data_IF_674589783881
#
_entry.id   IF_674589783881
#
_cell.length_a   1.000
_cell.length_b   1.000
_cell.length_c   1.000
_cell.angle_alpha   90.00
_cell.angle_beta   90.00
_cell.angle_gamma   90.00
#
_symmetry.space_group_name_H-M   'P 1'
#
loop_
_entity.id
_entity.type
_entity.pdbx_description
1 polymer ?
#
# COMPACT_ATOMS: atom_id res chain seq x y z
N UNK A 1 -6.87 -37.95 44.99
CA UNK A 1 -6.70 -36.70 45.50
C UNK A 1 -4.75 -36.68 45.31
N UNK A 2 -3.72 -35.90 45.27
CA UNK A 2 -3.97 -34.46 45.00
C UNK A 2 -3.42 -34.50 43.45
N UNK A 3 -4.00 -33.68 42.51
CA UNK A 3 -3.04 -33.03 41.05
C UNK A 3 -3.03 -31.36 41.63
N UNK A 4 -1.68 -31.00 41.98
CA UNK A 4 -1.49 -29.38 42.40
C UNK A 4 -1.86 -28.82 41.00
N UNK A 5 -2.89 -28.62 40.50
CA UNK A 5 -2.68 -27.12 38.89
C UNK A 5 -2.10 -26.23 39.43
N UNK A 6 -0.41 -26.14 38.99
CA UNK A 6 -0.41 -25.14 38.89
C UNK A 6 -0.71 -23.79 38.35
N UNK A 7 -1.68 -22.86 38.97
CA UNK A 7 -2.14 -21.39 38.53
C UNK A 7 -0.75 -20.83 37.60
N UNK A 8 -0.83 -20.81 36.59
CA UNK A 8 -0.44 -20.11 35.95
C UNK A 8 -0.43 -18.61 35.60
N UNK A 9 0.33 -17.66 36.71
CA UNK A 9 0.18 -15.90 36.85
C UNK A 9 -0.22 -15.97 35.07
N UNK A 10 -1.74 -15.02 34.66
CA UNK A 10 -1.97 -14.55 33.90
C UNK A 10 -1.09 -12.96 33.73
N UNK A 11 0.01 -13.34 32.97
CA UNK A 11 0.75 -12.66 32.54
C UNK A 11 -0.09 -11.31 31.86
N UNK A 12 -0.47 -10.03 31.56
CA UNK A 12 -0.54 -9.32 30.35
C UNK A 12 0.39 -8.96 29.40
N UNK A 13 -0.15 -9.26 28.63
CA UNK A 13 0.63 -8.79 26.95
C UNK A 13 1.09 -7.43 26.91
N UNK A 14 2.47 -7.55 27.04
CA UNK A 14 3.07 -6.40 26.28
C UNK A 14 3.25 -6.19 24.98
N UNK A 15 2.82 -5.51 24.61
CA UNK A 15 3.21 -4.97 23.02
C UNK A 15 4.61 -5.15 22.35
N UNK A 16 4.67 -6.31 21.68
CA UNK A 16 6.24 -6.89 21.20
C UNK A 16 6.76 -8.26 21.90
N UNK A 17 6.03 -8.54 22.72
CA UNK A 17 6.22 -10.23 23.21
C UNK A 17 5.18 -10.94 21.93
N UNK A 18 6.19 -11.94 21.33
CA UNK A 18 5.77 -12.76 20.32
C UNK A 18 5.12 -14.13 20.97
N UNK A 19 4.97 -14.26 22.47
CA UNK A 19 4.69 -15.35 23.02
C UNK A 19 3.14 -15.77 23.11
N UNK A 20 2.44 -14.94 23.08
CA UNK A 20 1.42 -14.79 23.23
C UNK A 20 -0.35 -14.26 21.66
N UNK A 21 0.89 -13.51 20.98
CA UNK A 21 -0.50 -13.41 19.83
C UNK A 21 -1.30 -14.29 19.15
N UNK A 22 -2.10 -15.01 19.25
CA UNK A 22 -2.61 -16.33 19.21
C UNK A 22 -3.47 -16.11 17.11
N UNK A 23 -3.12 -14.74 16.57
CA UNK A 23 -3.66 -14.62 15.35
C UNK A 23 -2.61 -14.53 14.40
N UNK A 24 -1.40 -14.50 14.67
CA UNK A 24 -0.24 -14.04 13.58
C UNK A 24 0.77 -15.49 13.79
N UNK A 25 0.44 -16.45 14.34
CA UNK A 25 1.41 -17.54 14.12
C UNK A 25 1.65 -17.95 13.01
N UNK A 26 2.87 -18.72 12.53
CA UNK A 26 3.15 -19.35 11.97
C UNK A 26 2.10 -20.44 11.79
N UNK A 27 1.87 -20.80 10.24
CA UNK A 27 0.82 -21.68 10.14
C UNK A 27 -0.65 -21.03 9.76
N UNK A 28 -0.63 -20.13 10.57
CA UNK A 28 -1.74 -19.04 9.86
C UNK A 28 -1.71 -17.53 9.18
N UNK A 29 -0.44 -17.40 9.46
CA UNK A 29 -0.27 -15.83 8.96
C UNK A 29 1.44 -15.86 8.82
N UNK A 30 2.05 -16.35 7.66
CA UNK A 30 2.61 -16.70 7.06
C UNK A 30 3.69 -16.05 6.47
N UNK A 31 3.21 -14.81 6.06
CA UNK A 31 3.76 -13.11 5.63
C UNK A 31 3.11 -12.10 5.58
N UNK A 32 3.94 -11.31 6.60
CA UNK A 32 3.30 -9.73 6.78
C UNK A 32 4.40 -8.97 5.56
N UNK A 33 3.43 -8.91 4.73
CA UNK A 33 4.05 -7.63 3.18
C UNK A 33 3.51 -6.07 4.05
N UNK A 34 3.47 -5.17 3.94
CA UNK A 34 3.69 -3.69 3.98
C UNK A 34 3.16 -2.99 2.39
N UNK A 35 2.25 -2.55 1.95
CA UNK A 35 2.09 -2.18 0.78
C UNK A 35 1.93 -0.54 1.41
N UNK A 36 2.69 0.00 1.14
CA UNK A 36 2.98 1.34 1.08
C UNK A 36 2.62 2.38 0.52
N UNK A 37 2.26 4.04 0.62
CA UNK A 37 2.32 4.89 -0.57
C UNK A 37 2.74 4.20 -1.90
N UNK A 38 2.41 4.96 -3.30
CA UNK A 38 2.78 4.83 -4.39
C UNK A 38 4.17 5.30 -4.55
N UNK A 39 5.15 4.33 -5.17
CA UNK A 39 6.16 4.57 -5.85
C UNK A 39 6.52 5.40 -7.41
N UNK A 40 7.00 6.06 -7.58
CA UNK A 40 7.31 6.23 -8.88
C UNK A 40 7.14 5.98 -10.15
N UNK A 41 7.67 4.79 -9.56
CA UNK A 41 7.65 3.20 -10.81
C UNK A 41 5.84 2.68 -10.91
N UNK A 42 5.54 3.00 -9.67
CA UNK A 42 3.78 2.64 -9.81
C UNK A 42 2.93 3.31 -10.39
N UNK A 43 3.06 4.74 -10.14
CA UNK A 43 2.82 5.81 -11.08
C UNK A 43 2.71 5.78 -12.35
N UNK A 44 4.07 5.56 -12.86
CA UNK A 44 4.54 5.13 -14.49
C UNK A 44 3.40 4.15 -15.12
N UNK A 45 3.60 2.99 -14.23
CA UNK A 45 2.89 2.01 -14.49
C UNK A 45 1.71 1.62 -14.64
N UNK A 46 0.98 2.92 -13.38
CA UNK A 46 -0.45 2.93 -13.67
C UNK A 46 -0.79 3.81 -15.00
N UNK A 47 -0.03 4.75 -14.83
CA UNK A 47 -0.46 6.01 -16.29
C UNK A 47 -0.21 4.90 -17.58
N UNK A 48 0.89 4.12 -17.76
CA UNK A 48 0.98 3.50 -19.05
C UNK A 48 -0.19 2.71 -18.87
N UNK A 49 -0.87 1.79 -18.15
CA UNK A 49 -2.21 0.68 -18.33
C UNK A 49 -3.42 1.67 -18.80
N UNK A 50 -3.43 3.05 -18.28
CA UNK A 50 -4.23 3.74 -18.58
C UNK A 50 -4.98 4.50 -20.17
N UNK A 51 -3.72 4.44 -20.83
CA UNK A 51 -3.20 5.21 -21.72
C UNK A 51 -2.02 4.35 -22.49
N UNK A 52 -2.42 2.86 -23.40
CA UNK A 52 -1.82 2.12 -24.07
C UNK A 52 -0.96 3.16 -25.23
N UNK A 53 -2.04 3.66 -25.71
CA UNK A 53 -1.55 4.54 -27.28
C UNK A 53 -1.12 5.63 -27.42
N UNK A 54 -0.51 6.45 -25.89
CA UNK A 54 0.04 7.50 -25.56
C UNK A 54 1.96 7.65 -25.79
N UNK A 55 2.57 8.76 -26.17
CA UNK A 55 3.80 8.70 -25.72
C UNK A 55 4.48 8.53 -24.31
N UNK A 56 5.44 7.66 -23.81
CA UNK A 56 5.59 6.95 -22.99
C UNK A 56 6.39 8.56 -22.13
N UNK A 57 6.77 9.51 -22.76
CA UNK A 57 7.09 10.58 -22.42
C UNK A 57 6.07 11.08 -21.32
N UNK A 58 4.83 11.15 -21.73
CA UNK A 58 3.74 11.66 -20.66
C UNK A 58 3.42 10.96 -19.97
N UNK A 59 4.13 9.55 -19.64
CA UNK A 59 3.83 8.47 -18.03
C UNK A 59 5.06 8.86 -17.37
N UNK A 60 6.23 9.41 -17.93
CA UNK A 60 7.63 10.06 -17.30
C UNK A 60 6.98 11.24 -16.32
N UNK A 61 6.91 12.36 -17.79
CA UNK A 61 6.12 13.95 -16.93
C UNK A 61 5.36 13.26 -15.43
N UNK A 62 3.90 12.42 -15.86
CA UNK A 62 3.21 12.38 -14.73
C UNK A 62 4.13 11.54 -13.62
N UNK A 63 5.03 10.83 -13.54
CA UNK A 63 5.49 9.96 -12.51
C UNK A 63 6.60 11.21 -11.89
N UNK A 64 7.17 11.58 -12.45
CA UNK A 64 7.99 13.15 -12.39
C UNK A 64 7.22 14.26 -10.98
N UNK A 65 6.02 14.14 -11.30
CA UNK A 65 5.32 15.23 -11.03
C UNK A 65 4.77 14.79 -9.75
N UNK A 66 4.58 13.40 -9.31
CA UNK A 66 4.40 12.69 -7.93
C UNK A 66 5.87 12.96 -7.25
N UNK A 67 5.46 14.14 -6.28
CA UNK A 67 6.29 13.16 -4.87
C UNK A 67 6.25 12.36 -4.44
N UNK A 68 7.10 11.29 -4.26
CA UNK A 68 7.07 9.82 -3.85
C UNK A 68 6.69 9.93 -2.28
N UNK A 69 6.03 8.86 -2.28
CA UNK A 69 5.29 8.66 -0.45
C UNK A 69 4.59 9.50 -0.29
N UNK A 70 3.43 9.97 -1.36
CA UNK A 70 2.48 11.55 -0.96
C UNK A 70 0.83 10.75 -1.29
N UNK A 71 0.96 9.83 -2.39
CA UNK A 71 -0.21 9.56 -2.95
C UNK A 71 -0.11 8.07 -2.56
N UNK A 72 -1.85 7.75 -2.19
CA UNK A 72 -1.90 6.06 -2.83
C UNK A 72 -1.99 5.87 -4.14
N UNK A 73 -1.71 4.66 -4.46
CA UNK A 73 -2.28 4.14 -5.70
C UNK A 73 -3.41 4.23 -5.91
N UNK A 74 -4.61 4.19 -4.84
CA UNK A 74 -5.88 4.63 -5.14
C UNK A 74 -6.02 5.99 -5.75
N UNK A 75 -5.52 6.82 -4.90
CA UNK A 75 -5.73 8.19 -5.51
C UNK A 75 -5.10 8.57 -6.74
N UNK A 76 -4.03 8.17 -7.24
CA UNK A 76 -3.58 8.07 -8.30
C UNK A 76 -4.61 7.73 -9.79
N UNK A 77 -5.40 6.38 -9.41
CA UNK A 77 -6.46 5.82 -10.50
C UNK A 77 -7.44 6.29 -10.36
N UNK A 78 -8.13 7.06 -9.22
CA UNK A 78 -9.23 7.46 -9.22
C UNK A 78 -8.80 8.56 -10.13
N UNK A 79 -7.49 9.93 -9.71
CA UNK A 79 -7.82 10.82 -11.04
C UNK A 79 -7.37 10.52 -12.36
N UNK A 80 -6.83 9.38 -12.73
CA UNK A 80 -6.84 8.71 -13.65
C UNK A 80 -8.37 8.28 -14.68
N UNK A 81 -8.88 8.16 -13.79
CA UNK A 81 -10.21 7.85 -14.00
C UNK A 81 -11.02 8.50 -14.44
N UNK A 82 -10.98 9.94 -13.66
CA UNK A 82 -11.77 10.99 -14.09
C UNK A 82 -11.09 11.84 -15.44
N UNK A 83 -10.02 11.49 -15.67
CA UNK A 83 -9.22 12.23 -17.05
C UNK A 83 -9.18 11.15 -18.21
N UNK A 84 -10.02 9.89 -17.79
CA UNK A 84 -9.86 8.70 -18.70
C UNK A 84 -9.69 8.84 -20.28
N UNK A 85 -10.40 10.07 -20.74
CA UNK A 85 -10.36 10.38 -22.27
C UNK A 85 -9.16 11.96 -22.95
N UNK A 86 -8.58 12.56 -21.26
CA UNK A 86 -8.14 13.46 -20.95
C UNK A 86 -6.53 13.37 -21.00
N UNK A 87 -5.68 12.45 -21.79
CA UNK A 87 -4.61 11.82 -21.14
C UNK A 87 -3.22 13.28 -21.08
N UNK A 88 -3.42 14.26 -21.64
CA UNK A 88 -2.49 15.73 -21.44
C UNK A 88 -2.58 16.23 -20.02
N UNK A 89 -4.73 16.21 -20.00
CA UNK A 89 -4.83 16.87 -18.52
C UNK A 89 -4.89 15.89 -17.69
N UNK A 90 -4.61 14.33 -17.67
CA UNK A 90 -4.20 13.57 -16.80
C UNK A 90 -2.79 13.41 -16.14
N UNK A 91 -1.97 14.31 -17.25
CA UNK A 91 -0.48 14.26 -17.30
C UNK A 91 0.25 15.50 -16.39
N UNK A 92 -1.16 16.14 -16.07
CA UNK A 92 -0.60 17.95 -15.56
C UNK A 92 -0.46 17.82 -13.45
N UNK A 93 -0.61 16.42 -12.98
CA UNK A 93 -0.32 16.25 -11.67
C UNK A 93 -1.40 16.35 -10.97
N UNK A 94 -1.23 15.66 -9.84
CA UNK A 94 -2.46 15.27 -8.81
C UNK A 94 -1.56 16.33 -7.52
N UNK A 95 -2.86 17.40 -7.15
CA UNK A 95 -2.12 17.82 -6.03
C UNK A 95 -2.73 16.81 -4.78
N UNK A 96 -2.34 16.49 -3.94
CA UNK A 96 -3.13 15.99 -2.26
C UNK A 96 -3.95 17.21 -1.88
N UNK A 97 -5.12 16.32 -1.48
CA UNK A 97 -5.76 17.45 -1.08
C UNK A 97 -5.68 17.52 0.54
#
# INVERSE_FOLDING_TARGET
MHVQRGEREHQPCSVGSWRCCWRERPGRVDLRLDIGLATREQAYGLYRRFFPDVDASLAEYFADTIKPGTLSPAAIQEHLVRHRYEPYIASAGIQPE
#
